data_IF_865078301670
#
_entry.id   IF_865078301670
#
_cell.length_a   1.000
_cell.length_b   1.000
_cell.length_c   1.000
_cell.angle_alpha   90.00
_cell.angle_beta   90.00
_cell.angle_gamma   90.00
#
_symmetry.space_group_name_H-M   'P 1'
#
loop_
_entity.id
_entity.type
_entity.pdbx_description
1 polymer ?
#
# COMPACT_ATOMS: atom_id res chain seq x y z
N UNK A 1 16.72 -0.73 5.87
CA UNK A 1 16.31 -1.90 5.83
C UNK A 1 16.43 -2.76 3.98
N UNK A 2 17.46 -3.51 4.09
CA UNK A 2 17.76 -4.13 2.28
C UNK A 2 17.10 -5.15 2.94
N UNK A 3 15.51 -5.36 2.32
CA UNK A 3 14.78 -7.09 1.98
C UNK A 3 15.17 -7.61 0.58
N UNK A 4 15.80 -8.19 0.70
CA UNK A 4 16.13 -9.08 -0.61
C UNK A 4 14.45 -9.08 -1.76
N UNK A 5 14.71 -8.69 -2.61
CA UNK A 5 13.79 -9.49 -3.74
C UNK A 5 14.09 -10.65 -4.61
N UNK A 6 13.32 -11.30 -3.43
CA UNK A 6 13.42 -13.16 -5.10
C UNK A 6 13.09 -12.86 -6.14
N UNK A 7 12.96 -13.74 -6.89
CA UNK A 7 12.66 -14.02 -8.29
C UNK A 7 10.95 -13.87 -8.83
N UNK A 8 10.42 -13.55 -7.62
CA UNK A 8 8.88 -14.01 -7.42
C UNK A 8 8.08 -12.16 -7.36
N UNK A 9 8.19 -11.25 -8.68
CA UNK A 9 7.80 -10.04 -8.55
C UNK A 9 6.59 -9.47 -7.24
N UNK A 10 6.12 -10.74 -6.87
CA UNK A 10 4.96 -10.57 -6.06
C UNK A 10 5.00 -9.92 -4.56
N UNK A 11 5.33 -8.82 -4.35
CA UNK A 11 5.91 -8.03 -2.55
C UNK A 11 4.31 -8.54 -2.36
N UNK A 12 4.09 -9.71 -1.18
CA UNK A 12 3.01 -9.27 -0.32
C UNK A 12 3.25 -8.37 0.91
N UNK A 13 2.92 -6.72 0.52
CA UNK A 13 3.44 -6.54 1.58
C UNK A 13 2.39 -5.99 2.79
N UNK A 14 2.03 -6.67 3.88
CA UNK A 14 1.03 -6.63 5.11
C UNK A 14 1.48 -5.29 5.52
N UNK A 15 0.98 -4.15 4.68
CA UNK A 15 0.85 -2.54 5.30
C UNK A 15 -0.09 -2.19 5.77
N UNK A 16 -0.09 -1.69 7.59
CA UNK A 16 -1.24 -1.62 8.36
C UNK A 16 -1.53 0.13 7.83
N UNK A 17 -3.08 0.10 6.90
CA UNK A 17 -4.11 1.08 6.39
C UNK A 17 -4.68 1.92 8.07
N UNK A 18 -4.20 3.23 8.44
CA UNK A 18 -4.96 4.06 9.13
C UNK A 18 -5.78 4.94 8.76
N UNK A 19 -6.13 5.95 9.29
CA UNK A 19 -7.22 6.91 9.21
C UNK A 19 -6.41 7.99 8.26
N UNK A 20 -5.01 7.83 8.49
CA UNK A 20 -4.12 8.83 7.97
C UNK A 20 -3.40 8.81 6.45
N UNK A 21 -3.67 7.36 6.29
CA UNK A 21 -3.47 6.55 4.63
C UNK A 21 -4.27 7.29 3.67
N UNK A 22 -3.18 8.26 2.56
CA UNK A 22 -3.99 8.71 1.43
C UNK A 22 -3.98 7.51 0.89
N UNK A 23 -5.64 7.24 0.02
CA UNK A 23 -5.94 6.41 -0.72
C UNK A 23 -6.65 7.48 -2.20
N UNK A 24 -6.10 7.21 -3.44
CA UNK A 24 -6.21 8.07 -4.62
C UNK A 24 -6.79 6.76 -5.67
N UNK A 25 -7.39 7.25 -6.69
CA UNK A 25 -7.93 6.90 -7.83
C UNK A 25 -8.06 7.84 -8.37
N UNK A 26 -7.54 7.93 -9.85
CA UNK A 26 -8.01 8.05 -10.87
C UNK A 26 -7.30 9.72 -10.26
N UNK A 27 -6.94 10.29 -9.56
CA UNK A 27 -6.66 11.87 -8.68
C UNK A 27 -7.43 12.12 -7.76
N UNK A 28 -8.76 11.36 -6.83
CA UNK A 28 -9.58 11.87 -6.19
C UNK A 28 -8.99 10.72 -5.06
N UNK A 29 -9.51 11.23 -3.88
CA UNK A 29 -9.16 10.46 -2.76
C UNK A 29 -10.68 9.84 -2.38
N UNK A 30 -10.53 8.45 -1.94
CA UNK A 30 -11.53 7.68 -1.85
C UNK A 30 -11.03 7.08 -0.44
N UNK A 31 -12.23 6.17 0.14
CA UNK A 31 -12.12 5.49 1.55
C UNK A 31 -11.77 4.01 0.88
N UNK A 32 -11.21 3.65 2.20
CA UNK A 32 -10.45 2.36 2.19
C UNK A 32 -11.62 0.95 1.56
N UNK A 33 -12.58 1.08 2.35
CA UNK A 33 -13.34 -0.18 1.46
C UNK A 33 -14.15 0.30 0.35
N UNK A 34 -13.67 1.23 -0.70
CA UNK A 34 -13.80 1.32 -2.49
C UNK A 34 -12.79 0.58 -2.76
N UNK A 35 -12.03 0.17 -2.39
CA UNK A 35 -10.82 -1.00 -2.58
C UNK A 35 -11.44 -2.25 -2.64
N UNK A 36 -10.98 -3.34 -4.16
CA UNK A 36 -11.29 -4.23 -3.75
C UNK A 36 -9.92 -5.05 -4.02
N UNK A 37 -10.05 -6.61 -3.44
CA UNK A 37 -9.23 -7.28 -3.52
C UNK A 37 -9.06 -8.35 -4.96
N UNK A 38 -7.52 -7.90 -5.11
CA UNK A 38 -7.30 -8.11 -6.75
C UNK A 38 -6.80 -6.65 -7.62
N UNK A 39 -7.37 -5.82 -6.67
CA UNK A 39 -6.60 -4.19 -7.93
C UNK A 39 -5.28 -3.88 -7.60
N UNK A 40 -4.85 -3.83 -8.78
CA UNK A 40 -3.32 -3.56 -8.88
C UNK A 40 -3.31 -2.35 -8.66
N UNK A 41 -2.23 -1.87 -7.37
CA UNK A 41 -2.12 -0.58 -7.23
C UNK A 41 -0.56 -0.42 -6.56
N UNK A 42 0.14 0.91 -6.71
CA UNK A 42 1.16 1.61 -5.88
C UNK A 42 0.96 2.10 -4.37
N UNK A 43 1.69 1.57 -4.06
CA UNK A 43 1.80 1.58 -2.48
C UNK A 43 3.46 2.42 -2.30
N UNK A 44 3.06 3.46 -1.47
CA UNK A 44 3.90 4.12 -0.66
C UNK A 44 4.06 3.74 0.93
N UNK A 45 4.86 3.24 1.12
CA UNK A 45 5.01 2.78 2.76
C UNK A 45 6.53 3.58 3.41
N UNK A 46 5.90 3.48 5.13
CA UNK A 46 6.95 3.72 5.76
C UNK A 46 7.15 2.27 6.83
N UNK A 47 8.16 2.01 6.96
CA UNK A 47 8.82 0.83 7.83
C UNK A 47 9.34 1.24 9.37
N UNK A 48 8.58 1.33 10.06
CA UNK A 48 8.37 1.50 11.14
C UNK A 48 9.06 0.03 12.53
N UNK A 49 9.53 0.08 13.13
CA UNK A 49 10.21 -0.91 14.21
C UNK A 49 8.31 -2.09 14.62
N UNK A 50 7.59 -1.81 14.06
CA UNK A 50 6.04 -2.60 14.57
C UNK A 50 5.78 -2.86 13.48
N UNK A 51 6.28 -2.84 11.60
CA UNK A 51 5.92 -3.27 10.56
C UNK A 51 5.64 -2.23 9.64
N UNK A 52 5.21 -1.99 8.75
CA UNK A 52 4.90 -1.57 7.80
C UNK A 52 3.70 -0.93 7.81
N UNK A 53 3.52 0.87 7.60
CA UNK A 53 2.82 1.54 7.04
C UNK A 53 2.41 2.14 5.92
N UNK A 54 1.29 2.38 5.10
CA UNK A 54 0.43 2.66 4.04
C UNK A 54 0.78 4.58 4.30
N UNK A 55 1.48 4.70 3.16
CA UNK A 55 1.29 6.13 3.18
C UNK A 55 0.49 6.93 2.65
N UNK A 56 0.82 6.40 1.29
CA UNK A 56 0.12 6.53 0.04
C UNK A 56 0.00 4.92 -0.66
N UNK A 57 -1.47 5.09 -1.20
CA UNK A 57 -2.25 4.10 -2.27
C UNK A 57 -2.97 4.77 -3.65
N UNK A 58 -2.03 4.18 -4.25
CA UNK A 58 -2.65 4.77 -5.60
C UNK A 58 -3.42 3.76 -6.54
N UNK A 59 -4.51 3.80 -7.03
CA UNK A 59 -5.11 2.80 -7.66
C UNK A 59 -5.67 3.18 -9.22
N UNK A 60 -5.30 2.57 -10.15
CA UNK A 60 -5.07 2.78 -11.57
C UNK A 60 -6.35 2.54 -11.97
#
# INVERSE_FOLDING_TARGET
>A
VKTPLTTHDDMTVGAKVTSQTRIIRKGKRIALQAISIGERVWLTYIKQRDGVFAQIIQIQ
#
